data_IF_942964370694
#
_entry.id   IF_942964370694
#
_cell.length_a   1.000
_cell.length_b   1.000
_cell.length_c   1.000
_cell.angle_alpha   90.00
_cell.angle_beta   90.00
_cell.angle_gamma   90.00
#
_symmetry.space_group_name_H-M   'P 1'
#
loop_
_entity.id
_entity.type
_entity.pdbx_description
1 polymer ?
#
# COMPACT_ATOMS: atom_id res chain seq x y z
N UNK A 1 19.89 16.04 9.35
CA UNK A 1 18.51 15.63 9.39
C UNK A 1 18.29 15.02 8.12
N UNK A 2 18.01 13.98 7.45
CA UNK A 2 17.65 14.02 5.79
C UNK A 2 15.88 13.18 5.90
N UNK A 3 15.18 13.42 4.60
CA UNK A 3 13.75 12.88 4.39
C UNK A 3 13.91 11.46 4.86
N UNK A 4 12.74 11.26 5.48
CA UNK A 4 12.62 10.02 6.33
C UNK A 4 10.56 9.38 5.52
N UNK A 5 10.53 8.44 5.32
CA UNK A 5 9.59 7.55 4.87
C UNK A 5 9.05 6.55 5.82
N UNK A 6 8.10 6.49 6.21
CA UNK A 6 7.87 5.23 7.29
C UNK A 6 6.85 4.12 6.35
N UNK A 7 6.91 2.99 6.71
CA UNK A 7 5.76 2.44 5.91
C UNK A 7 4.12 2.24 6.84
N UNK A 8 3.23 1.92 6.64
CA UNK A 8 1.83 2.09 7.41
C UNK A 8 1.88 0.66 8.25
N UNK A 9 2.70 -0.40 8.27
CA UNK A 9 2.62 -1.89 8.74
C UNK A 9 2.06 -2.43 7.82
N UNK A 10 0.59 -2.40 7.18
CA UNK A 10 0.16 -3.07 6.38
C UNK A 10 0.81 -4.71 5.46
N UNK A 11 2.09 -4.14 5.04
CA UNK A 11 3.25 -5.56 4.83
C UNK A 11 3.17 -6.59 5.67
N UNK A 12 3.90 -5.87 6.79
CA UNK A 12 4.05 -6.63 8.01
C UNK A 12 3.07 -7.86 9.16
N UNK A 13 2.06 -6.95 9.02
CA UNK A 13 0.98 -7.52 9.13
C UNK A 13 0.56 -8.49 8.37
N UNK A 14 0.86 -8.58 7.16
CA UNK A 14 0.23 -9.47 5.94
C UNK A 14 1.31 -10.60 6.25
N UNK A 15 2.51 -10.61 6.55
CA UNK A 15 3.19 -11.29 6.75
C UNK A 15 3.48 -12.18 8.42
N UNK A 16 2.50 -11.67 8.76
CA UNK A 16 1.67 -12.46 10.23
C UNK A 16 0.91 -13.79 9.80
N UNK A 17 0.48 -14.24 8.85
CA UNK A 17 -0.14 -15.02 8.43
C UNK A 17 -1.06 -15.97 9.72
N UNK A 18 -0.94 -16.60 9.98
CA UNK A 18 -1.62 -17.66 11.31
C UNK A 18 -2.34 -16.91 12.26
N UNK A 19 -1.55 -15.54 12.46
CA UNK A 19 -1.83 -14.57 14.24
C UNK A 19 -2.67 -13.42 13.66
N UNK A 20 -3.49 -12.95 12.36
CA UNK A 20 -4.22 -11.72 12.12
C UNK A 20 -5.81 -12.08 11.60
N UNK A 21 -6.21 -11.62 11.50
CA UNK A 21 -7.88 -11.04 11.01
C UNK A 21 -8.01 -10.14 11.16
N UNK A 22 -8.49 -9.47 9.57
CA UNK A 22 -9.20 -8.51 8.99
C UNK A 22 -10.43 -8.42 8.70
N UNK A 23 -10.62 -6.85 9.19
CA UNK A 23 -12.19 -7.07 9.14
C UNK A 23 -12.23 -5.28 8.59
N UNK A 24 -13.20 -4.87 8.45
CA UNK A 24 -13.75 -3.21 7.69
C UNK A 24 -13.35 -2.11 8.64
N UNK A 25 -13.06 -2.78 9.86
CA UNK A 25 -12.74 -1.70 11.08
C UNK A 25 -11.11 -1.43 11.46
N UNK A 26 -10.42 -2.65 11.20
CA UNK A 26 -9.03 -2.66 11.04
C UNK A 26 -7.96 -3.98 11.15
N UNK A 27 -7.39 -4.79 11.77
CA UNK A 27 -6.46 -5.63 11.59
C UNK A 27 -6.31 -5.83 13.25
N UNK A 28 -6.60 -7.51 13.53
CA UNK A 28 -6.21 -7.58 14.87
C UNK A 28 -5.00 -8.54 14.37
N UNK A 29 -3.87 -8.79 15.50
CA UNK A 29 -2.96 -9.89 15.25
C UNK A 29 -2.37 -9.75 16.28
N UNK A 30 -1.50 -10.93 16.72
CA UNK A 30 -0.64 -11.06 17.37
C UNK A 30 0.50 -10.71 17.49
N UNK A 31 1.91 -10.02 18.55
CA UNK A 31 2.73 -10.03 18.41
C UNK A 31 3.48 -11.47 18.17
N UNK A 32 4.25 -11.43 17.48
CA UNK A 32 5.45 -13.04 17.63
C UNK A 32 6.06 -12.97 18.91
N UNK A 33 6.27 -11.69 19.51
CA UNK A 33 7.66 -11.78 20.21
C UNK A 33 6.98 -11.69 22.03
N UNK A 34 5.60 -11.59 21.69
CA UNK A 34 5.03 -11.33 23.67
C UNK A 34 3.59 -11.79 23.22
N UNK A 35 3.16 -12.28 22.56
CA UNK A 35 1.87 -13.00 22.22
C UNK A 35 0.45 -12.39 22.61
N UNK A 36 0.95 -11.14 23.00
CA UNK A 36 0.18 -10.11 23.06
C UNK A 36 -0.75 -9.55 21.81
N UNK A 37 -2.25 -9.33 22.09
CA UNK A 37 -3.14 -9.17 21.00
C UNK A 37 -3.14 -7.62 21.00
N UNK A 38 -3.01 -6.90 19.59
CA UNK A 38 -2.83 -5.99 18.64
C UNK A 38 -4.12 -6.10 18.20
N UNK A 39 -5.01 -4.64 17.92
CA UNK A 39 -5.50 -4.10 17.21
C UNK A 39 -5.22 -2.97 16.34
N UNK A 40 -5.01 -2.66 14.65
CA UNK A 40 -4.93 -1.49 14.55
C UNK A 40 -6.00 -1.43 13.38
N UNK A 41 -6.44 0.35 13.62
CA UNK A 41 -7.45 0.65 12.40
C UNK A 41 -6.34 1.89 11.58
N UNK A 42 -6.98 2.00 9.98
CA UNK A 42 -6.24 3.11 9.54
C UNK A 42 -5.95 4.55 10.40
N UNK A 43 -7.28 4.72 11.29
CA UNK A 43 -6.91 5.71 12.07
C UNK A 43 -5.85 6.07 12.86
N UNK A 44 -5.50 4.42 13.50
CA UNK A 44 -4.50 4.34 14.40
C UNK A 44 -3.42 4.18 13.70
N UNK A 45 -3.20 3.61 12.50
CA UNK A 45 -1.91 3.63 11.68
C UNK A 45 -1.37 4.99 11.11
N UNK A 46 -2.29 6.04 10.85
CA UNK A 46 -2.08 7.29 10.97
C UNK A 46 -1.76 8.10 11.98
N UNK A 47 -2.16 8.04 13.29
CA UNK A 47 -1.55 8.79 14.29
C UNK A 47 -0.26 8.36 15.13
N UNK A 48 0.21 6.55 14.42
CA UNK A 48 1.88 6.25 15.19
C UNK A 48 2.67 7.01 13.96
N UNK A 49 2.12 7.36 12.57
CA UNK A 49 3.19 7.36 11.42
C UNK A 49 3.53 8.68 11.78
N UNK A 50 2.27 9.68 12.38
CA UNK A 50 2.06 11.13 12.99
C UNK A 50 2.92 11.63 13.71
N UNK A 51 3.04 10.54 14.78
CA UNK A 51 3.85 10.67 16.16
C UNK A 51 5.11 10.28 15.78
N UNK A 52 5.76 9.15 14.86
CA UNK A 52 7.00 9.33 14.19
C UNK A 52 7.49 10.28 13.45
N UNK A 53 7.21 11.05 13.13
CA UNK A 53 7.46 12.57 12.34
C UNK A 53 8.32 12.49 11.11
N UNK A 54 7.68 11.48 9.98
CA UNK A 54 8.36 10.91 9.03
C UNK A 54 8.29 12.19 7.85
N UNK A 55 8.49 12.03 6.82
CA UNK A 55 8.24 13.59 6.03
C UNK A 55 7.35 12.66 5.15
N UNK A 56 7.36 11.66 4.74
CA UNK A 56 6.83 10.86 3.92
C UNK A 56 5.82 9.49 4.82
N UNK A 57 4.14 9.28 4.39
CA UNK A 57 4.00 8.07 5.49
C UNK A 57 2.61 7.46 4.25
N UNK A 58 2.72 6.60 4.58
CA UNK A 58 2.21 4.98 3.78
C UNK A 58 0.26 5.26 4.38
N UNK A 59 -0.61 5.28 3.23
CA UNK A 59 -1.71 4.96 3.87
C UNK A 59 -2.23 3.22 4.54
N UNK A 60 -2.69 2.56 4.98
CA UNK A 60 -2.77 1.77 5.98
C UNK A 60 -3.57 1.12 4.77
N UNK A 61 -3.25 -0.62 4.13
CA UNK A 61 -3.58 -0.97 2.71
C UNK A 61 -3.44 -2.99 3.55
N UNK A 62 -4.37 -3.20 2.90
CA UNK A 62 -4.40 -4.30 2.95
C UNK A 62 -4.03 -4.97 1.33
N UNK A 63 -2.61 -5.47 1.88
CA UNK A 63 -1.87 -6.48 0.54
C UNK A 63 -2.17 -7.63 0.56
N UNK A 64 -2.57 -8.66 -0.42
CA UNK A 64 -2.34 -9.95 -0.86
C UNK A 64 -1.46 -10.51 -1.62
N UNK A 65 -1.03 -12.14 -1.10
CA UNK A 65 -0.13 -12.70 -1.77
C UNK A 65 0.05 -13.00 -3.50
N UNK A 66 0.52 -13.40 -3.86
CA UNK A 66 0.84 -14.21 -5.50
C UNK A 66 -0.09 -14.98 -5.50
N UNK A 67 -1.04 -14.91 -6.90
CA UNK A 67 -2.10 -15.98 -7.13
C UNK A 67 -3.35 -15.77 -6.07
N UNK A 68 -3.50 -15.11 -5.61
CA UNK A 68 -5.33 -15.26 -4.95
C UNK A 68 -6.40 -14.77 -5.69
N UNK A 69 -7.52 -15.58 -5.60
CA UNK A 69 -8.57 -15.15 -6.81
C UNK A 69 -8.83 -13.91 -6.78
N UNK A 70 -9.19 -13.59 -7.95
CA UNK A 70 -9.69 -12.65 -8.19
C UNK A 70 -10.81 -11.73 -7.36
N UNK A 71 -11.92 -12.54 -6.99
CA UNK A 71 -12.64 -12.13 -6.01
C UNK A 71 -12.41 -11.97 -4.76
N UNK A 72 -10.97 -12.59 -4.06
CA UNK A 72 -10.36 -11.85 -3.01
C UNK A 72 -9.31 -10.60 -3.17
N UNK A 73 -8.57 -10.91 -4.26
CA UNK A 73 -8.15 -9.51 -4.71
C UNK A 73 -8.64 -8.36 -4.84
N UNK A 74 -10.24 -8.51 -5.29
CA UNK A 74 -10.91 -7.82 -5.35
C UNK A 74 -11.46 -6.82 -4.27
N UNK A 75 -11.87 -7.70 -3.13
CA UNK A 75 -12.74 -7.27 -2.18
C UNK A 75 -11.04 -6.60 -1.02
N UNK A 76 -9.83 -7.20 -1.09
CA UNK A 76 -8.95 -6.45 -0.49
C UNK A 76 -8.70 -5.11 -1.21
N UNK A 77 -9.03 -4.59 -2.68
CA UNK A 77 -8.37 -3.77 -3.18
C UNK A 77 -9.65 -2.14 -2.89
N UNK A 78 -10.84 -3.38 -2.23
CA UNK A 78 -11.85 -2.22 -1.91
C UNK A 78 -11.59 -2.01 -0.98
N UNK A 79 -11.54 -2.51 -0.17
CA UNK A 79 -11.03 -2.58 1.56
C UNK A 79 -10.30 -1.25 1.73
N UNK A 80 -8.90 -1.66 0.86
CA UNK A 80 -7.62 -0.14 0.59
C UNK A 80 -8.22 1.01 0.33
N UNK A 81 -9.28 0.79 -0.34
CA UNK A 81 -9.67 2.26 -1.10
C UNK A 81 -10.81 2.94 -0.07
N UNK A 82 -11.75 2.08 0.51
CA UNK A 82 -12.37 2.51 2.33
C UNK A 82 -11.22 2.87 3.32
N UNK A 83 -10.36 2.20 3.59
CA UNK A 83 -9.56 2.37 4.53
C UNK A 83 -8.38 4.38 4.05
N UNK A 84 -7.87 3.60 2.95
CA UNK A 84 -7.55 4.84 1.97
C UNK A 84 -7.85 6.47 2.99
N UNK A 85 -9.98 6.37 2.46
CA UNK A 85 -10.75 7.51 2.61
C UNK A 85 -10.23 8.21 4.07
N UNK A 86 -10.35 6.75 5.53
CA UNK A 86 -10.49 6.90 6.49
C UNK A 86 -8.64 7.17 7.46
N UNK A 87 -7.56 7.24 6.42
CA UNK A 87 -6.72 7.75 6.41
C UNK A 87 -6.52 9.03 6.24
N UNK A 88 -6.89 8.92 4.91
CA UNK A 88 -6.94 10.75 4.53
C UNK A 88 -7.39 11.73 5.86
N UNK A 89 -8.72 11.35 6.13
CA UNK A 89 -9.61 11.73 7.16
C UNK A 89 -8.68 12.27 8.51
N UNK A 90 -7.63 11.11 8.70
CA UNK A 90 -7.30 11.20 9.93
C UNK A 90 -5.76 12.04 9.84
N UNK A 91 -5.90 12.10 8.98
CA UNK A 91 -4.37 13.15 8.67
C UNK A 91 -4.54 14.04 8.96
N UNK A 92 -3.67 14.81 9.76
CA UNK A 92 -3.92 16.73 10.75
C UNK A 92 -2.28 16.92 10.33
N UNK A 93 -1.33 16.26 10.28
CA UNK A 93 0.04 16.97 9.96
C UNK A 93 0.70 17.27 8.29
N UNK A 94 0.47 19.10 8.14
CA UNK A 94 0.41 19.57 7.15
C UNK A 94 1.81 19.21 6.14
N UNK A 95 2.52 18.89 6.97
CA UNK A 95 4.18 18.75 6.91
C UNK A 95 4.52 17.46 7.05
N UNK A 96 3.90 16.30 6.97
CA UNK A 96 3.82 15.41 6.25
C UNK A 96 3.05 15.09 4.86
N UNK A 97 3.68 14.26 4.01
CA UNK A 97 3.45 13.66 2.71
C UNK A 97 2.22 12.32 2.97
N UNK A 98 1.00 11.87 2.57
CA UNK A 98 0.64 11.06 2.71
C UNK A 98 0.36 10.49 1.45
N UNK A 99 0.76 9.09 0.97
CA UNK A 99 0.97 8.45 -0.15
C UNK A 99 0.03 7.72 0.02
N UNK A 100 -1.11 7.65 -0.44
CA UNK A 100 -2.16 6.27 -0.68
C UNK A 100 -1.51 5.13 -1.85
N UNK A 101 -1.85 4.16 -1.88
CA UNK A 101 -1.49 2.65 -2.12
C UNK A 101 -2.39 2.31 -3.65
N UNK A 102 -2.00 1.99 -4.63
CA UNK A 102 -2.84 1.16 -5.90
C UNK A 102 -2.60 -0.10 -5.55
N UNK A 103 -3.64 -1.06 -4.70
CA UNK A 103 -3.70 -2.73 -5.15
C UNK A 103 -4.46 -3.18 -6.40
N UNK A 104 -4.43 -4.49 -5.95
CA UNK A 104 -5.07 -4.82 -7.02
C UNK A 104 -5.02 -6.38 -7.77
N UNK A 105 -3.56 -6.41 -7.07
CA UNK A 105 -2.82 -7.89 -7.18
C UNK A 105 -2.28 -8.05 -8.53
N UNK A 106 -2.29 -9.20 -9.16
CA UNK A 106 -1.87 -9.70 -10.65
C UNK A 106 -3.59 -9.22 -11.47
N UNK A 107 -4.45 -8.43 -11.36
CA UNK A 107 -5.61 -8.45 -12.08
C UNK A 107 -5.59 -6.67 -12.80
N UNK A 108 -4.88 -6.73 -13.74
CA UNK A 108 -4.91 -5.15 -14.72
C UNK A 108 -5.87 -4.53 -14.49
N UNK A 109 -7.34 -4.98 -14.49
CA UNK A 109 -8.65 -4.10 -14.25
C UNK A 109 -9.01 -3.92 -12.93
N UNK A 110 -8.47 -4.11 -12.08
CA UNK A 110 -8.68 -4.28 -10.83
C UNK A 110 -7.49 -2.96 -10.18
N UNK A 111 -6.32 -3.23 -10.71
CA UNK A 111 -5.09 -2.05 -11.00
C UNK A 111 -5.78 -0.66 -11.14
N UNK A 112 -6.44 -0.83 -12.03
CA UNK A 112 -6.96 0.44 -12.94
C UNK A 112 -8.04 0.92 -12.16
N UNK A 113 -8.50 0.24 -11.61
CA UNK A 113 -9.87 0.57 -10.39
C UNK A 113 -9.20 1.18 -9.14
N UNK A 114 -8.34 -0.12 -9.11
CA UNK A 114 -7.44 0.73 -7.78
C UNK A 114 -6.98 2.86 -8.17
N UNK A 115 -6.17 2.48 -8.77
CA UNK A 115 -6.43 3.79 -8.92
C UNK A 115 -7.53 4.70 -9.37
N UNK A 116 -8.48 4.69 -10.10
CA UNK A 116 -9.49 5.25 -10.17
C UNK A 116 -10.04 5.65 -8.24
N UNK A 117 -10.19 4.72 -7.94
CA UNK A 117 -10.67 4.89 -6.40
C UNK A 117 -9.44 5.96 -5.60
N UNK A 118 -8.48 5.80 -5.97
CA UNK A 118 -7.24 6.35 -5.15
C UNK A 118 -6.87 7.89 -5.72
N UNK A 119 -7.00 7.95 -6.69
CA UNK A 119 -6.39 9.67 -7.45
C UNK A 119 -7.31 11.16 -6.71
N UNK A 120 -8.80 10.72 -5.96
CA UNK A 120 -9.07 11.87 -4.95
C UNK A 120 -8.37 12.26 -4.14
N UNK A 121 -7.38 11.63 -3.59
CA UNK A 121 -6.55 11.79 -2.85
C UNK A 121 -4.60 11.91 -2.81
N UNK A 122 -4.47 11.87 -3.90
CA UNK A 122 -3.30 12.10 -4.20
C UNK A 122 -3.26 13.50 -4.78
N UNK A 123 -1.99 14.17 -3.42
CA UNK A 123 -1.61 15.26 -3.33
C UNK A 123 0.09 15.21 -3.42
N UNK A 124 0.60 14.64 -3.13
CA UNK A 124 1.98 14.42 -2.96
C UNK A 124 2.70 13.45 -3.47
N UNK A 125 1.80 12.38 -3.93
CA UNK A 125 2.35 11.07 -4.52
C UNK A 125 1.68 9.98 -4.20
N UNK A 126 1.99 8.93 -5.15
CA UNK A 126 0.90 7.96 -5.27
C UNK A 126 2.05 6.78 -4.94
N UNK A 127 1.59 5.65 -4.44
CA UNK A 127 2.50 4.66 -4.12
C UNK A 127 2.02 3.20 -4.63
N UNK A 128 2.80 2.57 -5.21
CA UNK A 128 2.09 1.24 -5.79
C UNK A 128 2.76 -0.15 -5.15
N UNK A 129 1.35 -0.81 -4.76
CA UNK A 129 1.53 -1.84 -3.82
C UNK A 129 1.46 -2.91 -4.47
N UNK A 130 1.57 -4.17 -3.48
CA UNK A 130 1.27 -5.50 -4.04
C UNK A 130 2.08 -6.04 -5.43
N UNK A 131 3.12 -5.74 -5.58
CA UNK A 131 4.04 -6.14 -6.58
C UNK A 131 5.55 -6.84 -6.14
N UNK A 132 6.41 -7.41 -6.39
CA UNK A 132 7.08 -8.01 -5.34
C UNK A 132 6.68 -9.00 -4.05
N UNK A 133 5.58 -9.78 -4.32
CA UNK A 133 5.11 -10.71 -3.78
C UNK A 133 4.95 -12.11 -4.17
N UNK A 134 5.93 -12.55 -5.14
CA UNK A 134 6.07 -13.95 -5.17
C UNK A 134 6.02 -14.30 -6.53
N UNK A 135 6.11 -12.77 -7.80
CA UNK A 135 5.64 -13.10 -8.79
C UNK A 135 6.93 -12.92 -9.80
N UNK A 136 7.12 -13.66 -11.15
CA UNK A 136 8.05 -13.26 -11.92
C UNK A 136 8.18 -11.67 -12.15
N UNK A 137 9.35 -11.09 -12.75
CA UNK A 137 9.43 -10.14 -13.13
C UNK A 137 8.85 -9.76 -14.36
N UNK A 138 8.67 -10.68 -15.49
CA UNK A 138 7.76 -10.48 -16.65
C UNK A 138 6.46 -10.23 -16.06
N UNK A 139 6.02 -10.39 -15.00
CA UNK A 139 4.48 -10.67 -14.53
C UNK A 139 4.07 -8.93 -13.81
N UNK A 140 5.47 -8.96 -13.12
CA UNK A 140 5.62 -7.44 -12.38
C UNK A 140 5.62 -6.56 -13.49
N UNK A 141 6.40 -6.41 -14.79
CA UNK A 141 6.22 -5.31 -15.71
C UNK A 141 5.18 -5.39 -16.05
N UNK A 142 4.41 -6.28 -16.67
CA UNK A 142 3.28 -6.56 -17.54
C UNK A 142 1.95 -5.71 -16.72
N UNK A 143 2.44 -5.54 -15.18
CA UNK A 143 1.49 -5.40 -14.36
C UNK A 143 1.51 -3.52 -14.50
N UNK A 144 3.04 -3.21 -14.70
CA UNK A 144 3.06 -1.99 -14.73
C UNK A 144 3.06 -1.03 -15.85
N UNK A 145 3.00 -1.65 -16.96
CA UNK A 145 3.07 -1.65 -18.28
C UNK A 145 1.84 -1.01 -18.76
N UNK A 146 0.48 -1.88 -17.71
CA UNK A 146 -0.79 -1.54 -17.90
C UNK A 146 -1.33 -0.35 -16.97
N UNK A 147 -0.71 0.27 -15.72
CA UNK A 147 -0.63 0.89 -14.72
C UNK A 147 0.05 2.12 -15.04
N UNK A 148 1.18 2.16 -15.54
CA UNK A 148 1.87 3.42 -15.35
C UNK A 148 1.59 4.78 -16.78
N UNK A 149 0.84 4.10 -18.13
CA UNK A 149 -0.13 5.54 -18.62
C UNK A 149 -0.98 5.88 -18.28
N UNK A 150 -1.60 5.88 -16.69
CA UNK A 150 -2.26 6.17 -16.28
C UNK A 150 -1.97 6.80 -15.14
N UNK A 151 -0.69 6.57 -14.64
CA UNK A 151 -0.75 7.75 -13.60
C UNK A 151 -0.32 8.87 -13.79
N UNK A 152 -0.76 9.76 -12.28
CA UNK A 152 -0.98 11.25 -12.79
C UNK A 152 1.27 11.74 -13.05
N UNK A 153 1.24 12.49 -14.15
CA UNK A 153 3.03 12.60 -14.58
C UNK A 153 3.53 14.04 -13.16
N UNK A 154 2.87 14.46 -12.59
CA UNK A 154 2.70 15.86 -11.54
C UNK A 154 3.69 15.13 -10.16
N UNK A 155 3.65 14.21 -9.85
CA UNK A 155 3.65 13.81 -8.59
C UNK A 155 5.16 12.45 -8.23
N UNK A 156 5.57 12.35 -7.86
CA UNK A 156 6.29 11.17 -7.72
C UNK A 156 5.60 9.65 -7.30
N UNK A 157 6.01 8.42 -7.87
CA UNK A 157 5.41 7.73 -7.67
C UNK A 157 6.31 6.47 -6.93
N UNK A 158 5.96 5.64 -5.91
CA UNK A 158 7.14 4.79 -4.94
C UNK A 158 6.45 3.67 -5.42
N UNK A 159 7.38 2.75 -5.75
CA UNK A 159 6.74 1.37 -6.26
C UNK A 159 7.89 0.37 -5.32
N UNK A 160 6.56 -0.21 -4.45
CA UNK A 160 7.19 -0.88 -3.20
C UNK A 160 7.22 -1.75 -2.93
N UNK A 161 8.60 -2.77 -2.29
CA UNK A 161 8.82 -3.59 -1.80
C UNK A 161 10.28 -3.68 -2.93
N UNK A 162 10.76 -2.98 -4.32
CA UNK A 162 11.17 -3.26 -4.97
C UNK A 162 12.54 -2.48 -5.04
N UNK A 163 13.87 -3.02 -5.11
CA UNK A 163 15.26 -2.55 -5.16
C UNK A 163 16.35 -2.97 -5.57
N UNK A 164 16.46 -4.00 -6.46
CA UNK A 164 17.36 -4.82 -7.38
C UNK A 164 17.68 -4.03 -8.34
N UNK A 165 18.97 -4.11 -8.85
CA UNK A 165 19.45 -3.01 -9.90
C UNK A 165 18.39 -3.03 -10.96
N UNK A 166 18.25 -4.48 -11.46
CA UNK A 166 17.58 -4.77 -12.76
C UNK A 166 15.98 -4.33 -12.55
N UNK A 167 15.23 -4.10 -11.62
CA UNK A 167 14.08 -3.93 -11.27
C UNK A 167 13.74 -2.36 -10.88
N UNK A 168 15.11 -1.44 -10.11
CA UNK A 168 15.14 -0.26 -10.15
C UNK A 168 14.59 0.04 -11.92
N UNK A 169 15.82 -0.58 -12.79
CA UNK A 169 15.84 0.10 -14.47
C UNK A 169 14.59 -0.25 -15.14
N UNK A 170 13.96 -1.63 -14.76
CA UNK A 170 12.02 -2.06 -15.44
C UNK A 170 11.73 -0.64 -14.80
N UNK A 171 11.68 -0.38 -13.62
CA UNK A 171 10.67 0.55 -13.37
C UNK A 171 10.77 1.80 -13.62
N UNK A 172 12.26 2.39 -14.08
CA UNK A 172 12.46 4.24 -15.05
C UNK A 172 11.79 3.76 -16.05
N UNK A 173 12.10 2.74 -17.47
CA UNK A 173 11.98 2.52 -18.53
C UNK A 173 10.38 2.97 -18.82
N UNK A 174 9.34 2.39 -17.39
CA UNK A 174 7.60 2.10 -17.86
C UNK A 174 6.94 3.34 -17.13
#
# INVERSE_FOLDING_TARGET
>A
HKPILTDSGGFQVFSLNDFRKISEEGVEFRSHLSGEKHFITPERAIQIENDLGADIIMAFDQCTPYGVSYEDARKAMELTARWLERCYNAHKNPKQALFPIIQGNFYKDLRLKSLELTLPFVKHGVAIGGLSVGEDTKTMCDMLDNLAPHLPNDVPHYLMGVGSPDYLIEGVLR
#
